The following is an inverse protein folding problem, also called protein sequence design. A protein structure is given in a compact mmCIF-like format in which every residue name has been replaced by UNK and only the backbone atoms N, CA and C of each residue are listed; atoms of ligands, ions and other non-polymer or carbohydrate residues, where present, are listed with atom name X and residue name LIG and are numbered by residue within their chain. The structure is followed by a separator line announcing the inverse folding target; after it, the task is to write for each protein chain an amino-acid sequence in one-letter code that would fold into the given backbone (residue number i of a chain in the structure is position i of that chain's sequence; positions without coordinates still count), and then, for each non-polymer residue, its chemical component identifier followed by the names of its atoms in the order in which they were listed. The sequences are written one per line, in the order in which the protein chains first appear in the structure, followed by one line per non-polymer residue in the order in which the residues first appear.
data_IF_071169283896
#
_entry.id   IF_071169283896
#
_cell.length_a   1.000
_cell.length_b   1.000
_cell.length_c   1.000
_cell.angle_alpha   90.00
_cell.angle_beta   90.00
_cell.angle_gamma   90.00
#
_symmetry.space_group_name_H-M   'P 1'
#
loop_
_entity.id
_entity.type
_entity.pdbx_description
1 polymer ?
#
# COMPACT_ATOMS: atom_id res chain seq x y z
N UNK A 1 21.57 -8.81 -10.06
CA UNK A 1 21.33 -9.07 -9.83
C UNK A 1 20.27 -8.34 -9.79
N UNK A 2 20.10 -8.60 -9.33
CA UNK A 2 19.50 -7.95 -9.46
C UNK A 2 18.15 -8.43 -8.70
N UNK A 3 18.37 -8.12 -7.85
CA UNK A 3 17.69 -8.63 -6.65
C UNK A 3 16.41 -7.06 -6.82
N UNK A 4 15.83 -7.50 -7.46
CA UNK A 4 14.68 -6.63 -7.08
C UNK A 4 14.17 -7.50 -6.06
N UNK A 5 14.38 -6.30 -4.68
CA UNK A 5 14.21 -6.22 -3.75
C UNK A 5 12.63 -5.60 -3.55
N UNK A 6 11.72 -6.16 -4.25
CA UNK A 6 10.12 -5.81 -4.30
C UNK A 6 9.45 -6.59 -3.38
N UNK A 7 8.98 -5.88 -2.81
CA UNK A 7 8.07 -6.11 -1.17
C UNK A 7 6.49 -6.13 -1.43
N UNK A 8 5.89 -6.85 -1.46
CA UNK A 8 4.67 -6.69 -1.73
C UNK A 8 3.34 -6.92 -0.66
N UNK A 9 2.61 -5.83 -0.29
CA UNK A 9 1.83 -5.87 0.73
C UNK A 9 0.34 -6.36 0.23
N UNK A 10 -0.55 -7.62 0.51
CA UNK A 10 -1.59 -7.69 0.32
C UNK A 10 -2.41 -8.50 1.49
N UNK A 11 -3.90 -8.90 1.15
CA UNK A 11 -4.46 -9.20 1.92
C UNK A 11 -5.37 -10.52 0.64
N UNK A 12 -5.06 -11.01 1.32
CA UNK A 12 -5.90 -13.06 1.41
C UNK A 12 -6.94 -13.02 0.15
N UNK A 13 -7.64 -12.02 0.86
CA UNK A 13 -9.27 -11.96 0.21
C UNK A 13 -9.17 -10.51 -0.85
N UNK A 14 -8.44 -10.01 -0.97
CA UNK A 14 -8.43 -9.13 -1.40
C UNK A 14 -8.56 -9.60 -3.04
N UNK A 15 -9.98 -8.83 -4.16
CA UNK A 15 -9.61 -9.23 -5.29
C UNK A 15 -8.46 -8.85 -6.47
N UNK A 16 -8.67 -7.62 -5.91
CA UNK A 16 -7.53 -6.75 -6.67
C UNK A 16 -6.08 -7.26 -6.39
N UNK A 17 -5.92 -7.85 -4.64
CA UNK A 17 -4.58 -8.15 -4.79
C UNK A 17 -4.39 -9.66 -5.33
N UNK A 18 -5.20 -9.84 -5.73
CA UNK A 18 -5.27 -11.55 -6.59
C UNK A 18 -4.91 -11.32 -7.61
N UNK A 19 -5.50 -10.29 -8.29
CA UNK A 19 -5.38 -9.95 -9.74
C UNK A 19 -3.58 -9.28 -10.03
N UNK A 20 -3.23 -8.49 -9.04
CA UNK A 20 -2.24 -8.28 -9.39
C UNK A 20 -1.12 -9.41 -9.11
N UNK A 21 -0.93 -10.26 -7.78
CA UNK A 21 0.25 -11.34 -7.74
C UNK A 21 -0.25 -12.35 -8.87
N UNK A 22 -1.24 -12.18 -9.66
CA UNK A 22 -1.50 -13.05 -10.85
C UNK A 22 -1.02 -12.35 -12.03
N UNK A 23 -0.79 -11.22 -12.11
CA UNK A 23 0.23 -10.64 -13.06
C UNK A 23 1.55 -10.13 -13.30
N UNK A 24 1.92 -10.48 -11.91
CA UNK A 24 3.25 -10.56 -11.28
C UNK A 24 4.21 -11.67 -11.77
N UNK A 25 3.14 -12.76 -11.26
CA UNK A 25 3.89 -14.16 -11.78
C UNK A 25 3.63 -14.67 -13.34
N UNK A 26 2.72 -14.15 -14.01
CA UNK A 26 2.71 -14.18 -15.41
C UNK A 26 3.89 -13.04 -16.41
N UNK A 27 4.44 -12.11 -15.36
CA UNK A 27 5.49 -11.30 -15.67
C UNK A 27 6.89 -11.44 -15.62
N UNK A 28 7.09 -12.84 -14.85
CA UNK A 28 7.94 -13.26 -14.38
C UNK A 28 8.65 -12.22 -13.23
N UNK A 29 7.82 -11.83 -12.28
CA UNK A 29 8.72 -10.55 -11.32
C UNK A 29 8.51 -11.17 -10.23
N UNK A 30 10.01 -11.68 -9.44
CA UNK A 30 10.14 -11.50 -8.35
C UNK A 30 9.78 -10.96 -7.07
N UNK A 31 9.25 -11.19 -6.20
CA UNK A 31 8.85 -10.74 -5.06
C UNK A 31 8.87 -11.46 -3.80
N UNK A 32 8.44 -10.67 -2.78
CA UNK A 32 8.28 -11.12 -1.14
C UNK A 32 6.93 -10.90 -1.01
N UNK A 33 6.05 -11.34 -0.29
CA UNK A 33 4.63 -11.57 -0.54
C UNK A 33 4.58 -11.29 1.28
N UNK A 34 4.27 -10.03 1.72
CA UNK A 34 3.80 -9.69 3.06
C UNK A 34 2.68 -9.55 3.49
N UNK A 35 1.67 -10.38 4.36
CA UNK A 35 0.45 -10.02 4.87
C UNK A 35 -0.06 -8.97 5.30
N UNK A 36 -1.23 -7.92 4.79
CA UNK A 36 -0.65 -6.66 5.26
C UNK A 36 -1.50 -6.34 6.44
N UNK A 37 -2.44 -7.97 6.49
CA UNK A 37 -3.39 -7.90 7.90
C UNK A 37 -2.79 -8.25 8.90
N UNK A 38 -1.46 -9.43 8.75
CA UNK A 38 -1.25 -10.09 9.71
C UNK A 38 0.19 -9.59 10.31
N UNK A 39 0.48 -8.78 9.33
CA UNK A 39 2.60 -8.16 9.62
C UNK A 39 1.85 -6.05 8.97
N UNK A 40 0.96 -6.08 9.75
CA UNK A 40 0.52 -4.54 9.25
C UNK A 40 1.67 -3.32 8.71
N UNK A 41 2.01 -2.54 8.24
CA UNK A 41 2.96 -1.54 8.12
C UNK A 41 2.98 -0.91 9.81
N UNK A 42 4.94 -0.43 9.99
CA UNK A 42 4.84 -0.03 11.26
C UNK A 42 4.22 1.70 10.92
N UNK A 43 4.30 2.39 11.76
CA UNK A 43 4.35 3.84 11.49
C UNK A 43 5.60 4.65 10.77
N UNK A 44 6.45 4.09 10.71
CA UNK A 44 7.95 4.23 11.11
C UNK A 44 7.66 3.89 8.82
N UNK A 45 7.51 2.43 8.95
CA UNK A 45 7.94 2.53 7.64
C UNK A 45 6.71 3.24 6.48
N UNK A 46 5.61 3.39 7.08
CA UNK A 46 4.48 4.33 6.38
C UNK A 46 5.28 6.10 6.02
N UNK A 47 5.62 6.16 6.99
CA UNK A 47 6.47 7.77 6.90
C UNK A 47 7.81 7.32 6.04
N UNK A 48 7.94 6.47 6.21
CA UNK A 48 9.30 6.01 4.80
C UNK A 48 8.59 6.20 3.71
N UNK A 49 7.90 5.89 3.49
CA UNK A 49 7.19 5.17 2.10
C UNK A 49 6.46 6.11 1.41
N UNK A 50 5.49 6.83 2.20
CA UNK A 50 4.96 7.93 1.92
C UNK A 50 6.11 8.95 1.73
N UNK A 51 7.21 9.24 2.22
CA UNK A 51 8.20 10.28 1.52
C UNK A 51 8.57 9.74 0.29
N UNK A 52 9.06 8.61 -0.39
CA UNK A 52 9.50 8.27 -1.26
C UNK A 52 8.29 8.20 -2.34
N UNK A 53 7.17 7.55 -1.79
CA UNK A 53 6.29 8.25 -2.88
C UNK A 53 5.54 9.37 -3.59
N UNK A 54 5.89 10.34 -2.71
CA UNK A 54 6.14 11.31 -3.02
C UNK A 54 4.12 12.28 -3.72
N UNK A 55 3.15 11.18 -3.26
CA UNK A 55 1.91 11.58 -3.28
C UNK A 55 1.18 11.69 -1.90
N UNK A 56 0.35 12.31 -1.74
CA UNK A 56 -0.58 13.10 -0.76
C UNK A 56 -0.29 11.55 0.14
N UNK A 57 -0.56 11.62 1.89
CA UNK A 57 -0.98 10.47 2.38
C UNK A 57 -2.60 9.98 2.38
N UNK A 58 -3.44 10.56 1.99
CA UNK A 58 -4.39 10.22 1.71
C UNK A 58 -4.23 9.03 0.78
N UNK A 59 -3.72 9.07 -0.52
CA UNK A 59 -3.54 7.72 -1.12
C UNK A 59 -3.14 6.37 -0.54
N UNK A 60 -2.59 6.54 0.78
CA UNK A 60 -2.30 5.02 0.96
C UNK A 60 -3.51 5.02 2.15
N UNK A 61 -4.53 5.68 2.50
CA UNK A 61 -6.20 5.02 3.04
C UNK A 61 -6.55 4.06 2.14
N UNK A 62 -7.06 2.98 2.33
CA UNK A 62 -7.97 2.03 1.61
C UNK A 62 -9.41 3.06 1.90
N UNK A 63 -10.20 3.32 0.73
CA UNK A 63 -11.43 4.55 0.87
C UNK A 63 -12.49 3.96 1.28
N UNK A 64 -12.53 2.63 0.29
CA UNK A 64 -13.45 1.96 0.06
C UNK A 64 -13.56 1.05 1.11
N UNK A 65 -13.01 0.88 2.24
CA UNK A 65 -12.97 -0.26 3.73
C UNK A 65 -13.98 0.35 4.24
N UNK A 66 -14.53 -0.53 4.97
CA UNK A 66 -15.10 -0.53 6.26
C UNK A 66 -14.56 0.11 7.53
N UNK A 67 -13.07 -0.27 7.70
CA UNK A 67 -12.63 0.78 8.83
C UNK A 67 -12.93 2.10 8.60
N UNK A 68 -12.40 2.63 7.27
CA UNK A 68 -12.53 3.57 6.86
C UNK A 68 -13.68 4.33 7.28
N UNK A 69 -14.65 4.03 6.65
CA UNK A 69 -15.87 4.59 6.59
C UNK A 69 -16.52 4.71 8.16
N UNK A 70 -16.40 3.27 8.70
CA UNK A 70 -16.91 3.39 9.90
C UNK A 70 -16.22 4.16 11.03
N UNK A 71 -15.03 4.80 10.83
CA UNK A 71 -14.43 5.57 11.57
C UNK A 71 -14.55 7.02 10.99
N UNK A 72 -14.99 7.49 10.34
CA UNK A 72 -15.14 9.10 9.60
C UNK A 72 -13.75 9.36 9.61
N UNK A 73 -12.66 8.50 8.90
CA UNK A 73 -11.74 8.59 8.73
C UNK A 73 -11.13 9.91 7.48
N UNK A 74 -12.31 9.88 6.86
CA UNK A 74 -12.42 11.36 5.64
C UNK A 74 -12.67 12.23 6.40
N UNK A 75 -13.71 12.78 7.24
CA UNK A 75 -14.03 13.46 7.90
C UNK A 75 -12.99 14.32 9.03
N UNK A 76 -11.93 13.20 9.31
CA UNK A 76 -10.70 13.36 10.32
C UNK A 76 -9.65 14.26 9.49
N UNK A 77 -9.33 13.39 8.45
CA UNK A 77 -8.25 13.69 7.31
C UNK A 77 -8.76 15.35 6.68
N UNK A 78 -9.61 15.28 6.48
CA UNK A 78 -10.54 17.23 6.08
C UNK A 78 -10.30 17.47 7.03
N UNK A 79 -10.31 17.72 8.41
CA UNK A 79 -10.04 18.27 9.66
C UNK A 79 -8.75 18.86 9.47
N UNK A 80 -7.77 18.57 8.69
CA UNK A 80 -6.64 18.24 9.28
C UNK A 80 -5.51 17.86 9.88
N UNK A 81 -5.67 16.47 9.83
CA UNK A 81 -5.00 15.14 10.34
C UNK A 81 -3.65 15.92 10.13
N UNK A 82 -2.55 15.29 11.01
CA UNK A 82 -0.88 15.52 10.48
C UNK A 82 -0.78 13.86 10.28
N UNK A 83 0.12 14.24 9.12
CA UNK A 83 1.40 13.21 8.83
C UNK A 83 1.24 12.22 9.63
N UNK A 84 2.27 12.94 10.49
CA UNK A 84 2.69 11.60 11.93
C UNK A 84 1.12 11.13 12.54
N UNK A 85 -0.12 11.29 12.94
CA UNK A 85 -1.27 10.88 13.10
C UNK A 85 -1.80 9.85 12.44
N UNK A 86 -1.67 10.36 11.06
CA UNK A 86 -2.01 9.49 10.25
C UNK A 86 -1.22 8.47 9.93
N UNK A 87 0.17 8.21 9.95
CA UNK A 87 1.15 7.30 9.99
C UNK A 87 0.58 6.09 11.36
N UNK A 88 0.02 6.76 12.62
CA UNK A 88 0.01 6.25 13.67
C UNK A 88 -1.20 5.21 12.84
N UNK A 89 -2.69 6.11 12.80
CA UNK A 89 -3.86 5.21 12.77
C UNK A 89 -3.74 4.37 11.56
N UNK A 90 -3.19 4.41 10.44
CA UNK A 90 -2.58 3.60 9.29
C UNK A 90 -2.28 2.24 10.05
N UNK A 91 -1.31 2.51 11.11
CA UNK A 91 -0.37 1.44 11.65
C UNK A 91 -1.19 0.52 12.50
N UNK A 92 -2.39 0.89 12.96
CA UNK A 92 -3.16 0.19 14.08
C UNK A 92 -4.05 -0.76 12.94
N UNK A 93 -4.16 -1.01 11.69
CA UNK A 93 -4.82 -1.96 11.50
C UNK A 93 -4.26 -1.86 10.15
N UNK A 94 -3.72 -2.95 9.22
CA UNK A 94 -3.58 -3.05 7.81
C UNK A 94 -4.47 -3.04 6.69
N UNK A 95 -6.21 -3.10 7.44
CA UNK A 95 -7.22 -2.62 6.77
C UNK A 95 -7.39 -1.47 6.28
N UNK A 96 -6.45 -0.24 7.13
CA UNK A 96 -7.07 0.96 6.38
C UNK A 96 -6.14 1.51 5.13
N UNK A 97 -5.12 0.46 5.12
CA UNK A 97 -4.07 0.72 4.05
C UNK A 97 -4.41 0.18 2.98
N UNK A 98 -4.29 1.49 1.79
CA UNK A 98 -4.47 0.90 0.72
C UNK A 98 -3.34 -0.20 -0.28
N UNK A 99 -4.28 -1.22 -0.91
CA UNK A 99 -3.39 -2.49 -1.48
C UNK A 99 -3.77 -2.75 -2.78
N UNK A 100 -3.30 -3.48 -3.46
CA UNK A 100 -1.83 -4.28 -2.99
C UNK A 100 -0.73 -2.62 -2.90
N UNK A 101 0.23 -2.53 -1.91
CA UNK A 101 1.29 -1.87 -1.67
C UNK A 101 2.38 -2.22 -2.13
N UNK A 102 3.04 -1.76 -2.92
CA UNK A 102 4.25 -2.40 -3.43
C UNK A 102 5.29 -1.34 -3.33
N UNK A 103 6.56 -1.74 -2.98
CA UNK A 103 7.78 -1.09 -2.06
C UNK A 103 8.77 -1.81 -3.14
N UNK A 104 9.50 -0.85 -4.17
CA UNK A 104 10.37 -1.37 -4.76
C UNK A 104 11.75 -0.49 -5.52
N UNK A 105 12.51 -0.86 -4.65
CA UNK A 105 13.72 0.71 -4.27
C UNK A 105 12.87 1.66 -3.68
N UNK A 106 13.20 2.82 -4.61
CA UNK A 106 12.36 3.99 -3.94
C UNK A 106 11.41 4.41 -4.71
N UNK A 107 10.89 3.24 -5.49
CA UNK A 107 9.51 2.91 -6.07
C UNK A 107 8.03 2.91 -5.26
N UNK A 108 7.07 3.38 -4.82
CA UNK A 108 5.86 2.73 -4.60
C UNK A 108 4.93 2.86 -5.21
N UNK A 109 4.19 1.76 -5.43
CA UNK A 109 2.84 1.94 -6.00
C UNK A 109 1.92 1.57 -5.00
N UNK A 110 0.68 2.03 -5.36
CA UNK A 110 -0.73 1.80 -4.28
C UNK A 110 -1.99 1.41 -5.42
N UNK A 111 -2.45 0.51 -4.99
CA UNK A 111 -3.84 0.02 -5.83
C UNK A 111 -2.81 -0.70 -6.93
N UNK A 112 -3.68 -1.28 -8.09
CA UNK A 112 -2.83 -1.93 -9.00
C UNK A 112 -3.55 -1.35 -10.33
N UNK A 113 -2.56 -0.50 -10.89
CA UNK A 113 -2.33 0.07 -12.40
C UNK A 113 -1.68 -0.72 -13.35
N UNK A 114 -2.26 -1.26 -14.21
CA UNK A 114 -1.07 -2.36 -15.14
C UNK A 114 -0.13 -1.17 -15.42
N UNK A 115 -0.70 -0.28 -16.51
CA UNK A 115 0.24 0.56 -17.20
C UNK A 115 1.86 1.26 -16.04
N UNK A 116 1.30 1.70 -14.52
CA UNK A 116 2.34 2.37 -14.12
C UNK A 116 2.76 0.99 -13.62
N UNK A 117 2.58 -0.26 -13.62
CA UNK A 117 2.94 -1.46 -12.92
C UNK A 117 4.14 -1.78 -14.33
N UNK A 118 3.73 -1.82 -15.13
CA UNK A 118 4.44 -2.13 -16.16
C UNK A 118 6.01 -0.94 -16.81
N UNK A 119 5.30 0.27 -16.11
CA UNK A 119 6.51 1.03 -15.90
C UNK A 119 7.49 1.24 -15.39
N UNK A 120 7.22 0.80 -14.20
CA UNK A 120 7.84 0.62 -12.60
C UNK A 120 8.72 -0.78 -12.49
N UNK A 121 7.80 -1.60 -12.82
CA UNK A 121 8.47 -2.90 -12.84
C UNK A 121 8.78 -3.85 -14.23
N UNK A 122 8.80 -3.23 -15.02
CA UNK A 122 9.06 -4.38 -15.92
C UNK A 122 10.48 -3.52 -16.92
#
# INVERSE_FOLDING_TARGET
MADNNILVLCYSRCTTCKRALKWLDEHGVSYTLRDIKEENPTAEELAEWHKLSGLSIRKFFNTSGMVYRDNSIKEQLDAGMSDSDAYNLLATTGMLVKRPLVVAGNTILLGFKEPAWEEALL
#
